data_IF_879560087410
#
_entry.id   IF_879560087410
#
_cell.length_a   1.000
_cell.length_b   1.000
_cell.length_c   1.000
_cell.angle_alpha   90.00
_cell.angle_beta   90.00
_cell.angle_gamma   90.00
#
_symmetry.space_group_name_H-M   'P 1'
#
loop_
_entity.id
_entity.type
_entity.pdbx_description
1 polymer ?
#
# COMPACT_ATOMS: atom_id res chain seq x y z
N UNK A 1 4.63 6.76 -11.98
CA UNK A 1 6.09 6.96 -12.98
C UNK A 1 6.45 6.04 -11.98
N UNK A 2 7.35 4.51 -12.69
CA UNK A 2 8.45 4.23 -11.83
C UNK A 2 9.46 4.71 -11.24
N UNK A 3 9.76 4.37 -9.92
CA UNK A 3 10.43 4.87 -9.02
C UNK A 3 10.17 6.24 -8.83
N UNK A 4 8.94 6.76 -9.11
CA UNK A 4 8.50 8.30 -8.84
C UNK A 4 8.80 8.71 -7.46
N UNK A 5 7.79 9.78 -6.99
CA UNK A 5 7.80 10.75 -5.52
C UNK A 5 5.95 10.98 -5.90
N UNK A 6 4.92 10.25 -6.61
CA UNK A 6 3.91 10.79 -7.10
C UNK A 6 2.41 10.18 -6.82
N UNK A 7 3.09 8.70 -6.10
CA UNK A 7 2.22 7.65 -5.56
C UNK A 7 0.91 8.28 -4.68
N UNK A 8 1.16 9.08 -3.64
CA UNK A 8 0.16 9.98 -2.69
C UNK A 8 -0.46 10.54 -3.55
N UNK A 9 0.03 11.66 -3.89
CA UNK A 9 -0.76 12.93 -4.95
C UNK A 9 -1.92 11.81 -5.81
N UNK A 10 -1.26 11.23 -6.72
CA UNK A 10 -2.27 10.38 -7.67
C UNK A 10 -2.99 9.61 -6.97
N UNK A 11 -3.09 8.55 -5.12
CA UNK A 11 -3.66 7.84 -4.85
C UNK A 11 -4.95 8.79 -4.51
N UNK A 12 -4.69 10.28 -3.94
CA UNK A 12 -6.07 11.05 -3.44
C UNK A 12 -6.36 11.66 -4.73
N UNK A 13 -5.60 12.31 -6.16
CA UNK A 13 -6.23 12.69 -7.16
C UNK A 13 -7.53 11.80 -7.11
N UNK A 14 -6.99 10.17 -7.66
CA UNK A 14 -8.34 9.17 -8.13
C UNK A 14 -9.65 9.09 -7.31
N UNK A 15 -9.07 9.18 -5.90
CA UNK A 15 -10.23 8.96 -5.06
C UNK A 15 -11.29 10.27 -5.09
N UNK A 16 -10.40 11.47 -4.99
CA UNK A 16 -11.22 12.63 -4.95
C UNK A 16 -12.31 13.25 -6.14
N UNK A 17 -11.80 12.77 -7.38
CA UNK A 17 -12.39 12.57 -8.76
C UNK A 17 -13.31 11.76 -9.10
N UNK A 18 -13.51 10.56 -7.89
CA UNK A 18 -14.36 9.45 -7.86
C UNK A 18 -15.31 9.35 -7.54
N UNK A 19 -16.62 9.23 -8.59
CA UNK A 19 -18.34 9.40 -7.94
C UNK A 19 -18.27 8.85 -6.82
N UNK A 20 -17.66 7.62 -6.51
CA UNK A 20 -17.53 7.03 -5.14
C UNK A 20 -16.69 7.27 -3.98
N UNK A 21 -16.04 8.74 -3.81
CA UNK A 21 -14.75 8.71 -3.18
C UNK A 21 -15.40 9.27 -1.76
N UNK A 22 -16.90 9.94 -1.70
CA UNK A 22 -18.01 10.42 -0.56
C UNK A 22 -17.75 8.71 0.07
N UNK A 23 -17.99 7.64 -0.36
CA UNK A 23 -18.11 6.58 0.31
C UNK A 23 -17.32 5.21 1.06
N UNK A 24 -15.84 6.14 0.45
CA UNK A 24 -14.68 5.69 1.00
C UNK A 24 -14.14 5.68 2.55
N UNK A 25 -14.39 4.26 2.99
CA UNK A 25 -13.77 4.28 4.54
C UNK A 25 -12.73 3.62 5.08
N UNK A 26 -11.76 3.90 3.81
CA UNK A 26 -10.08 3.07 4.09
C UNK A 26 -9.29 3.04 2.34
N UNK A 27 -8.20 3.45 2.66
CA UNK A 27 -7.20 3.04 1.47
C UNK A 27 -6.45 1.97 2.52
N UNK A 28 -6.50 0.96 0.84
CA UNK A 28 -5.62 -0.51 1.23
C UNK A 28 -4.52 -0.28 0.00
N UNK A 29 -3.13 -0.66 0.54
CA UNK A 29 -2.27 -0.46 -0.48
C UNK A 29 -1.41 -2.05 -0.38
N UNK A 30 -1.12 -2.69 -1.50
CA UNK A 30 -0.23 -3.86 -1.46
C UNK A 30 1.05 -3.42 -1.42
N UNK A 31 1.98 -3.24 0.12
CA UNK A 31 2.99 -2.84 0.15
C UNK A 31 3.17 -1.32 0.04
N UNK A 32 4.43 -0.72 0.41
CA UNK A 32 4.62 0.31 0.90
C UNK A 32 5.14 1.08 -0.69
N UNK A 33 5.81 0.75 -1.60
CA UNK A 33 5.84 1.44 -2.51
C UNK A 33 5.25 0.74 -3.58
N UNK A 34 5.31 1.32 -5.21
CA UNK A 34 4.87 1.13 -6.41
C UNK A 34 6.03 0.98 -7.42
N UNK A 35 5.85 -0.17 -8.08
CA UNK A 35 6.93 -0.17 -9.67
C UNK A 35 8.15 0.13 -9.20
N UNK A 36 8.44 -0.75 -7.97
CA UNK A 36 9.77 -0.42 -7.50
C UNK A 36 10.17 0.51 -6.31
N UNK A 37 10.55 1.58 -6.27
CA UNK A 37 10.60 2.54 -5.09
C UNK A 37 9.36 4.05 -5.55
N UNK A 38 8.87 3.76 -5.89
CA UNK A 38 7.41 4.77 -5.92
C UNK A 38 7.04 4.79 -4.42
N UNK A 39 7.91 5.36 -3.06
CA UNK A 39 7.47 4.87 -2.34
C UNK A 39 6.29 6.04 -2.03
N UNK A 40 5.47 5.24 -0.90
CA UNK A 40 3.81 6.02 -0.69
C UNK A 40 4.10 6.77 0.50
N UNK A 41 3.88 7.93 0.68
CA UNK A 41 3.60 8.65 2.08
C UNK A 41 2.12 8.32 2.62
N UNK A 42 1.78 7.45 2.94
CA UNK A 42 0.56 7.29 3.70
C UNK A 42 -0.17 7.73 4.26
N UNK A 43 0.73 8.38 5.00
CA UNK A 43 0.30 9.68 5.99
C UNK A 43 -0.01 11.15 5.48
N UNK A 44 0.87 11.56 4.28
CA UNK A 44 -0.06 12.41 3.64
C UNK A 44 -1.75 12.05 2.63
N UNK A 45 -1.45 11.06 2.59
CA UNK A 45 -2.83 10.55 2.15
C UNK A 45 -4.30 10.22 2.86
N UNK A 46 -3.85 10.08 4.39
CA UNK A 46 -4.49 9.96 5.58
C UNK A 46 -5.26 11.07 5.52
N UNK A 47 -4.04 12.22 5.88
CA UNK A 47 -4.11 13.55 6.09
C UNK A 47 -5.01 14.41 5.06
N UNK A 48 -4.80 13.77 3.58
CA UNK A 48 -5.61 14.36 2.46
C UNK A 48 -7.10 14.41 2.34
N UNK A 49 -7.33 12.69 2.93
CA UNK A 49 -8.56 12.15 2.28
C UNK A 49 -9.47 11.70 3.55
N UNK A 50 -9.07 12.24 5.02
CA UNK A 50 -9.47 11.72 6.41
C UNK A 50 -10.19 10.68 6.51
N UNK A 51 -8.97 9.51 6.03
CA UNK A 51 -9.98 8.04 5.92
C UNK A 51 -8.79 7.04 6.19
N UNK A 52 -8.57 6.11 7.08
CA UNK A 52 -7.40 4.94 7.01
C UNK A 52 -7.20 4.82 6.11
N UNK A 53 -5.27 4.40 6.11
CA UNK A 53 -4.19 4.23 5.35
C UNK A 53 -4.18 2.51 5.96
N UNK A 54 -3.90 1.59 5.24
CA UNK A 54 -3.51 0.49 5.58
C UNK A 54 -2.69 0.00 4.25
N UNK A 55 -1.32 -0.36 4.85
CA UNK A 55 -0.38 -0.98 3.96
C UNK A 55 -0.35 -2.66 4.29
N UNK A 56 -0.57 -3.49 3.17
CA UNK A 56 -0.77 -4.60 3.14
C UNK A 56 0.20 -5.57 3.19
N UNK A 57 1.21 -6.18 3.24
CA UNK A 57 1.92 -7.15 2.77
C UNK A 57 1.93 -8.77 3.19
N UNK A 58 2.27 -9.55 2.03
CA UNK A 58 2.21 -10.86 2.29
C UNK A 58 3.67 -11.73 3.17
N UNK A 59 4.71 -11.01 3.24
CA UNK A 59 5.89 -11.00 3.89
C UNK A 59 6.20 -10.29 4.37
N UNK A 60 7.18 -9.95 5.67
CA UNK A 60 7.62 -9.48 6.03
C UNK A 60 8.89 -8.46 5.67
N UNK A 61 9.02 -7.05 5.27
CA UNK A 61 9.91 -6.98 4.10
C UNK A 61 11.22 -7.00 4.95
N UNK A 62 12.10 -7.01 4.42
CA UNK A 62 13.79 -7.07 4.70
C UNK A 62 14.24 -5.46 4.35
N UNK A 63 14.13 -4.85 5.72
CA UNK A 63 14.36 -3.17 5.81
C UNK A 63 15.77 -3.26 5.37
N UNK A 64 16.22 -3.68 5.56
CA UNK A 64 18.30 -3.64 5.19
C UNK A 64 18.27 -4.13 3.72
N UNK A 65 17.77 -4.82 3.15
CA UNK A 65 17.63 -5.21 1.73
C UNK A 65 17.57 -3.85 0.81
N UNK A 66 16.10 -3.38 1.90
CA UNK A 66 15.12 -2.47 1.07
C UNK A 66 15.92 -0.59 0.87
N UNK A 67 16.61 -0.45 1.83
CA UNK A 67 18.02 0.25 1.94
C UNK A 67 19.30 0.62 1.33
N UNK A 68 19.65 -0.44 1.47
CA UNK A 68 20.90 -0.80 0.51
C UNK A 68 20.49 -0.63 -1.05
N UNK A 69 19.31 -1.07 -1.48
CA UNK A 69 18.82 -0.82 -3.07
C UNK A 69 18.17 0.75 -3.18
N UNK A 70 17.61 1.50 -2.42
CA UNK A 70 17.42 2.48 -2.30
C UNK A 70 18.45 3.07 -2.32
N UNK A 71 19.45 3.31 -1.61
CA UNK A 71 21.07 3.93 -1.89
C UNK A 71 21.60 3.88 -2.95
N UNK A 72 21.44 2.32 -3.44
CA UNK A 72 22.60 2.05 -4.87
C UNK A 72 21.64 2.76 -5.97
N UNK A 73 20.72 2.76 -5.54
CA UNK A 73 19.86 2.59 -7.44
C UNK A 73 18.84 3.95 -7.35
N UNK A 74 18.47 4.69 -6.39
CA UNK A 74 17.04 5.33 -6.43
C UNK A 74 17.79 7.03 -5.85
N UNK A 75 17.25 7.96 -6.74
CA UNK A 75 17.26 9.32 -6.80
C UNK A 75 16.55 9.28 -5.31
N UNK A 76 16.82 10.32 -4.66
CA UNK A 76 16.13 10.97 -3.49
C UNK A 76 15.84 9.37 -2.25
N UNK A 77 16.94 8.52 -2.44
CA UNK A 77 16.97 7.66 -1.54
C UNK A 77 16.76 7.99 0.09
N UNK A 78 17.27 9.20 0.75
CA UNK A 78 16.93 9.64 1.40
C UNK A 78 15.72 9.71 2.11
N UNK A 79 15.26 10.53 1.11
CA UNK A 79 13.59 10.99 1.56
C UNK A 79 13.35 10.02 1.53
N UNK A 80 13.17 8.73 0.86
CA UNK A 80 12.33 7.64 0.93
C UNK A 80 12.68 6.50 1.11
N UNK A 81 13.27 6.71 2.32
CA UNK A 81 14.25 6.09 3.55
C UNK A 81 13.41 6.54 4.63
N UNK A 82 13.18 8.03 4.62
CA UNK A 82 12.42 8.66 5.40
C UNK A 82 11.16 8.15 5.95
N UNK A 83 10.28 8.43 4.78
CA UNK A 83 9.12 7.55 5.01
C UNK A 83 8.96 6.41 5.38
N UNK A 84 9.64 5.14 5.11
CA UNK A 84 9.23 4.16 5.20
C UNK A 84 10.00 3.75 6.77
N UNK A 85 10.72 4.58 7.02
CA UNK A 85 10.96 4.45 8.29
C UNK A 85 9.97 5.29 9.37
N UNK A 86 9.00 6.09 8.78
CA UNK A 86 8.18 6.80 9.81
C UNK A 86 6.88 5.90 9.88
N UNK A 87 6.63 4.69 9.25
CA UNK A 87 5.75 4.19 9.07
C UNK A 87 5.97 2.90 10.15
N UNK A 88 7.29 2.80 10.76
CA UNK A 88 7.47 1.63 11.73
C UNK A 88 8.18 0.11 11.37
N UNK A 89 7.46 -0.89 12.00
CA UNK A 89 7.82 -2.33 11.29
C UNK A 89 6.38 -2.76 11.00
N UNK A 90 6.32 -3.58 10.06
CA UNK A 90 5.09 -4.20 9.82
C UNK A 90 4.46 -5.20 11.44
N UNK A 91 3.38 -5.44 11.39
CA UNK A 91 2.74 -6.37 12.52
C UNK A 91 1.89 -7.17 11.49
N UNK A 92 1.72 -8.37 12.12
CA UNK A 92 1.52 -9.80 11.53
C UNK A 92 -0.36 -9.44 11.81
N UNK A 93 -0.95 -10.07 11.06
CA UNK A 93 -2.90 -9.80 10.81
C UNK A 93 -2.91 -10.52 9.73
N UNK A 94 -3.73 -11.95 10.19
CA UNK A 94 -4.67 -12.49 9.29
C UNK A 94 -3.77 -13.48 8.32
N UNK A 95 -2.44 -13.22 8.72
CA UNK A 95 -1.50 -14.39 7.92
C UNK A 95 -0.93 -13.56 6.60
N UNK A 96 -1.19 -12.34 6.72
CA UNK A 96 -0.55 -11.00 6.11
C UNK A 96 0.38 -9.77 7.18
N UNK A 97 1.33 -9.39 7.24
CA UNK A 97 2.00 -8.32 7.99
C UNK A 97 1.12 -6.58 7.42
N UNK A 98 1.04 -5.81 8.76
CA UNK A 98 0.19 -4.88 7.63
C UNK A 98 0.96 -3.53 8.55
N UNK A 99 0.87 -2.28 8.27
CA UNK A 99 0.88 -0.88 8.46
C UNK A 99 -0.27 -0.29 8.90
N UNK A 100 -0.32 0.58 9.38
CA UNK A 100 -1.60 1.42 9.89
C UNK A 100 -1.56 3.08 10.05
N UNK A 101 -2.10 3.59 9.42
CA UNK A 101 -2.44 5.23 9.33
C UNK A 101 -3.83 5.18 9.54
N UNK A 102 -4.13 6.55 10.64
CA UNK A 102 -5.82 6.89 10.66
C UNK A 102 -6.37 5.66 11.46
N UNK A 103 -6.01 4.86 12.03
CA UNK A 103 -6.76 3.44 12.93
C UNK A 103 -6.12 2.55 13.83
N UNK A 104 -6.95 2.28 14.84
CA UNK A 104 -6.44 1.69 15.47
C UNK A 104 -6.14 -0.05 14.87
N UNK A 105 -4.85 -0.62 15.97
CA UNK A 105 -4.38 -1.44 14.88
C UNK A 105 -5.23 -3.13 15.38
N UNK A 106 -5.84 -2.83 15.92
CA UNK A 106 -7.01 -4.14 16.56
C UNK A 106 -8.32 -3.56 15.51
N UNK A 107 -8.54 -2.68 15.07
CA UNK A 107 -9.48 -2.16 14.00
C UNK A 107 -9.12 -2.72 12.55
N UNK A 108 -7.76 -2.27 12.35
CA UNK A 108 -7.08 -2.57 11.18
C UNK A 108 -7.23 -3.86 11.17
N UNK A 109 -6.65 -4.87 11.51
CA UNK A 109 -6.94 -6.02 12.08
C UNK A 109 -8.46 -7.01 11.56
N UNK A 110 -9.11 -6.52 12.38
CA UNK A 110 -10.81 -6.77 11.89
C UNK A 110 -10.94 -6.23 10.73
N UNK A 111 -10.73 -5.80 9.77
CA UNK A 111 -11.08 -5.11 8.87
C UNK A 111 -10.22 -5.60 8.07
N UNK A 112 -9.22 -5.70 7.49
CA UNK A 112 -8.41 -6.72 6.89
C UNK A 112 -8.92 -8.02 6.76
N UNK A 113 -9.19 -8.65 7.98
CA UNK A 113 -9.68 -9.86 8.11
C UNK A 113 -11.26 -10.28 7.35
N UNK A 114 -11.81 -8.98 7.34
CA UNK A 114 -13.14 -9.09 7.06
C UNK A 114 -13.37 -8.85 5.29
N UNK A 115 -12.06 -8.52 4.83
CA UNK A 115 -12.00 -8.03 3.81
C UNK A 115 -11.84 -9.63 2.40
N UNK A 116 -10.05 -10.29 3.51
CA UNK A 116 -10.03 -11.53 3.30
C UNK A 116 -10.90 -13.26 2.76
N UNK A 117 -11.59 -12.74 1.83
CA UNK A 117 -12.63 -13.73 1.82
C UNK A 117 -11.85 -14.92 1.14
N UNK A 118 -11.39 -14.78 -0.15
CA UNK A 118 -11.04 -16.66 -0.55
C UNK A 118 -9.63 -16.65 -0.35
N UNK A 119 -8.57 -16.32 1.05
CA UNK A 119 -7.18 -16.53 1.04
C UNK A 119 -6.83 -15.15 1.78
N UNK A 120 -5.52 -15.16 2.27
CA UNK A 120 -4.70 -14.05 3.46
C UNK A 120 -4.97 -12.59 3.29
N UNK A 121 -4.97 -12.55 1.32
CA UNK A 121 -5.38 -11.03 0.74
C UNK A 121 -6.50 -10.14 1.08
N UNK A 122 -6.69 -9.25 1.62
CA UNK A 122 -7.93 -8.54 1.44
C UNK A 122 -8.57 -8.30 -0.02
N UNK A 123 -9.86 -8.87 -0.42
CA UNK A 123 -10.25 -9.11 -1.68
C UNK A 123 -10.15 -7.82 -2.51
N UNK A 124 -10.49 -6.43 -2.16
CA UNK A 124 -10.32 -5.54 -3.26
C UNK A 124 -8.86 -5.19 -3.23
N UNK A 125 -7.62 -5.95 -3.07
CA UNK A 125 -6.22 -5.32 -3.30
C UNK A 125 -6.11 -6.64 -4.30
N UNK A 126 -6.61 -7.89 -4.11
CA UNK A 126 -7.22 -9.08 -4.89
C UNK A 126 -7.26 -8.34 -6.60
N UNK A 127 -8.54 -7.94 -6.00
CA UNK A 127 -9.04 -7.62 -7.45
C UNK A 127 -8.45 -6.25 -8.70
N UNK A 128 -7.94 -5.11 -7.47
CA UNK A 128 -6.71 -4.19 -8.43
C UNK A 128 -5.54 -4.97 -8.87
N UNK A 129 -4.80 -6.40 -8.15
CA UNK A 129 -3.81 -6.75 -8.94
C UNK A 129 -4.67 -7.67 -9.76
N UNK A 130 -5.59 -8.21 -10.24
CA UNK A 130 -6.42 -9.16 -11.47
C UNK A 130 -6.52 -7.83 -12.16
N UNK A 131 -6.52 -6.41 -12.40
CA UNK A 131 -7.57 -5.59 -12.97
C UNK A 131 -5.89 -5.40 -13.39
N UNK A 132 -4.78 -4.84 -12.91
CA UNK A 132 -3.85 -4.37 -13.28
C UNK A 132 -2.81 -5.23 -14.21
N UNK A 133 -2.72 -6.72 -13.58
CA UNK A 133 -2.49 -7.74 -14.58
C UNK A 133 -2.89 -7.53 -15.70
N UNK A 134 -4.97 -7.88 -15.74
CA UNK A 134 -5.28 -7.31 -17.23
C UNK A 134 -4.69 -6.78 -17.99
N UNK A 135 -4.29 -4.91 -17.67
CA UNK A 135 -4.37 -3.94 -18.50
C UNK A 135 -2.92 -4.01 -19.06
N UNK A 136 -1.93 -4.66 -18.02
CA UNK A 136 -0.47 -4.31 -18.69
C UNK A 136 -0.19 -5.55 -19.65
N UNK A 137 -0.57 -6.98 -18.72
CA UNK A 137 -0.24 -8.28 -19.64
C UNK A 137 -0.78 -9.36 -20.19
N UNK A 138 -2.39 -8.44 -20.69
CA UNK A 138 -3.59 -9.20 -21.24
C UNK A 138 -3.93 -10.33 -20.41
N UNK A 139 -3.10 -10.85 -19.62
CA UNK A 139 -3.44 -12.09 -18.79
C UNK A 139 -3.34 -11.94 -17.47
N UNK A 140 -3.98 -12.32 -16.32
CA UNK A 140 -3.60 -12.28 -14.64
C UNK A 140 -2.84 -13.69 -14.56
N UNK A 141 -1.67 -13.94 -14.20
CA UNK A 141 -1.32 -14.59 -13.17
C UNK A 141 -1.47 -15.44 -12.40
N UNK A 142 -1.68 -16.76 -11.90
CA UNK A 142 -2.45 -16.85 -10.42
C UNK A 142 -1.82 -16.88 -9.03
N UNK A 143 -0.69 -15.66 -9.06
CA UNK A 143 0.18 -15.44 -7.46
C UNK A 143 -0.75 -13.24 -7.50
N UNK A 144 -2.00 -13.31 -6.67
CA UNK A 144 -2.66 -12.23 -6.32
C UNK A 144 -2.16 -12.33 -5.00
#
# INVERSE_FOLDING_TARGET
>A
RRDGANAARTIVDMVTTSRFGQHLQAVLTQGIAFAGFNVIDVRAIHEALDVPVIVVSRKQPDLAAIQRALDAHVAGAARKWQLIRRLGLMEPAGGVFIQCVGIDYDRAVDLVDALALNGVMPEPLRTAHLIAAGVVTGESRHRA
#
